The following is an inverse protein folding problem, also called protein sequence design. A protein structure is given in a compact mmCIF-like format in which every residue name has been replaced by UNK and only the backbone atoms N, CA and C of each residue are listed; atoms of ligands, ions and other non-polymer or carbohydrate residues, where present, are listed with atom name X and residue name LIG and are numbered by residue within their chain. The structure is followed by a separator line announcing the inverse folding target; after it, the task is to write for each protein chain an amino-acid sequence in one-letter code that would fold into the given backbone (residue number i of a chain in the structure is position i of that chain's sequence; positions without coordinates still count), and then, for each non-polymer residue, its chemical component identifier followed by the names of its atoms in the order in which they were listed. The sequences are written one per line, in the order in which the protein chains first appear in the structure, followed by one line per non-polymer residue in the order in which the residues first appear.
data_IF_998779341279
#
_entry.id   IF_998779341279
#
_cell.length_a   1.000
_cell.length_b   1.000
_cell.length_c   1.000
_cell.angle_alpha   90.00
_cell.angle_beta   90.00
_cell.angle_gamma   90.00
#
_symmetry.space_group_name_H-M   'P 1'
#
loop_
_entity.id
_entity.type
_entity.pdbx_description
1 polymer ?
#
# COMPACT_ATOMS: atom_id res chain seq x y z
N UNK A 1 5.00 15.88 19.12
CA UNK A 1 5.78 15.19 18.05
C UNK A 1 5.13 14.09 17.37
N UNK A 2 5.10 14.04 16.23
CA UNK A 2 4.59 13.13 15.14
C UNK A 2 4.59 11.60 15.71
N UNK A 3 4.26 10.85 15.80
CA UNK A 3 4.49 9.72 15.93
C UNK A 3 5.31 8.87 14.63
N UNK A 4 6.61 8.32 15.30
CA UNK A 4 7.30 7.78 13.88
C UNK A 4 6.24 6.31 13.18
N UNK A 5 6.05 5.99 11.97
CA UNK A 5 5.69 4.88 11.48
C UNK A 5 6.83 3.59 11.52
N UNK A 6 6.83 2.84 11.56
CA UNK A 6 7.73 1.58 11.20
C UNK A 6 6.67 0.20 10.52
N UNK A 7 6.98 -0.28 9.73
CA UNK A 7 6.71 -1.67 9.80
C UNK A 7 7.84 -2.99 10.00
N UNK A 8 6.58 -3.87 10.15
CA UNK A 8 7.85 -4.95 11.16
C UNK A 8 8.29 -5.75 9.24
N UNK A 9 9.13 -6.79 9.54
CA UNK A 9 9.64 -7.06 8.59
C UNK A 9 8.45 -7.86 7.66
N UNK A 10 7.52 -8.65 8.71
CA UNK A 10 6.55 -9.03 7.68
C UNK A 10 5.22 -8.30 7.15
N UNK A 11 5.62 -7.03 7.44
CA UNK A 11 4.79 -6.14 6.54
C UNK A 11 5.53 -5.73 5.57
N UNK A 12 6.71 -5.72 5.54
CA UNK A 12 7.44 -4.99 4.49
C UNK A 12 6.87 -6.46 3.42
N UNK A 13 7.55 -7.71 3.88
CA UNK A 13 7.32 -8.60 3.21
C UNK A 13 5.75 -8.69 2.00
N UNK A 14 4.71 -8.37 3.08
CA UNK A 14 3.60 -8.11 2.24
C UNK A 14 3.48 -7.28 1.53
N UNK A 15 3.91 -6.40 1.83
CA UNK A 15 3.62 -4.95 0.54
C UNK A 15 4.79 -5.26 -0.28
N UNK A 16 6.07 -5.68 -0.27
CA UNK A 16 6.67 -6.36 -1.38
C UNK A 16 5.93 -7.29 -2.21
N UNK A 17 4.99 -7.96 -1.74
CA UNK A 17 4.48 -9.10 -2.78
C UNK A 17 3.24 -8.39 -3.52
N UNK A 18 2.57 -7.76 -2.93
CA UNK A 18 0.83 -6.55 -3.02
C UNK A 18 2.20 -5.73 -4.33
N UNK A 19 2.98 -4.97 -4.31
CA UNK A 19 3.43 -4.30 -5.31
C UNK A 19 4.61 -5.19 -6.76
N UNK A 20 5.10 -6.08 -5.83
CA UNK A 20 6.22 -6.72 -6.61
C UNK A 20 5.12 -7.23 -7.59
N UNK A 21 3.94 -8.44 -6.97
CA UNK A 21 3.24 -9.61 -7.93
C UNK A 21 2.28 -8.86 -8.27
N UNK A 22 1.70 -8.20 -8.22
CA UNK A 22 0.42 -7.54 -8.53
C UNK A 22 -0.03 -6.65 -9.32
N UNK A 23 1.25 -5.74 -9.04
CA UNK A 23 1.02 -4.03 -9.39
C UNK A 23 1.61 -3.17 -10.83
N UNK A 24 3.22 -4.03 -10.21
CA UNK A 24 4.24 -3.39 -11.02
C UNK A 24 4.74 -4.05 -11.98
N UNK A 25 5.31 -3.32 -13.01
CA UNK A 25 6.58 -4.28 -13.78
C UNK A 25 8.19 -3.67 -13.43
N UNK A 26 8.78 -4.43 -13.35
CA UNK A 26 10.41 -3.90 -12.74
C UNK A 26 11.02 -2.43 -13.35
N UNK A 27 10.36 -2.51 -14.86
CA UNK A 27 10.96 -1.28 -14.98
C UNK A 27 10.02 0.03 -14.85
N UNK A 28 8.91 -0.19 -14.31
CA UNK A 28 7.70 0.59 -13.18
C UNK A 28 8.60 0.73 -11.91
N UNK A 29 9.09 -0.13 -10.97
CA UNK A 29 9.97 -0.58 -9.95
C UNK A 29 11.06 0.76 -10.22
N UNK A 30 11.59 0.88 -10.72
CA UNK A 30 13.19 1.33 -10.96
C UNK A 30 12.74 3.11 -11.09
N UNK A 31 11.46 3.24 -12.32
CA UNK A 31 11.26 4.31 -12.29
C UNK A 31 10.34 5.34 -10.95
N UNK A 32 9.68 4.51 -10.10
CA UNK A 32 9.02 5.08 -9.00
C UNK A 32 9.97 5.27 -7.80
N UNK A 33 10.70 4.29 -7.42
CA UNK A 33 11.82 4.21 -6.73
C UNK A 33 12.68 5.66 -7.29
N UNK A 34 13.13 5.97 -7.96
CA UNK A 34 14.13 6.95 -9.02
C UNK A 34 13.32 8.82 -8.30
N UNK A 35 11.89 8.08 -8.50
CA UNK A 35 11.08 8.95 -8.35
C UNK A 35 10.86 10.22 -6.55
N UNK A 36 10.78 8.52 -5.86
CA UNK A 36 10.65 9.10 -4.33
C UNK A 36 11.80 9.12 -3.71
N UNK A 37 13.27 8.75 -4.34
CA UNK A 37 14.81 8.94 -3.62
C UNK A 37 14.90 7.72 -3.20
N UNK A 38 14.11 6.72 -3.66
CA UNK A 38 14.77 5.55 -2.72
C UNK A 38 15.79 4.53 -3.34
N UNK A 39 17.30 4.58 -3.02
CA UNK A 39 18.37 3.66 -3.67
C UNK A 39 18.06 2.39 -4.14
N UNK A 40 18.26 2.18 -4.95
CA UNK A 40 18.17 0.47 -5.13
C UNK A 40 19.56 0.00 -5.25
N UNK A 41 19.44 -0.57 -4.05
CA UNK A 41 20.99 -1.04 -3.93
C UNK A 41 20.91 -2.94 -3.67
N UNK A 42 19.49 -3.47 -4.14
CA UNK A 42 19.78 -4.61 -4.11
C UNK A 42 20.39 -5.39 -5.37
N UNK A 43 20.36 -6.82 -5.73
CA UNK A 43 21.04 -7.37 -7.04
C UNK A 43 19.70 -8.93 -6.88
N UNK A 44 18.66 -8.28 -6.45
CA UNK A 44 17.84 -9.79 -6.88
C UNK A 44 16.91 -8.95 -8.50
N UNK A 45 16.77 -9.97 -8.90
CA UNK A 45 15.87 -10.23 -10.13
C UNK A 45 14.48 -10.04 -10.21
N UNK A 46 13.65 -10.88 -8.98
CA UNK A 46 12.52 -10.98 -8.62
C UNK A 46 11.90 -9.67 -8.29
N UNK A 47 10.64 -9.67 -8.58
CA UNK A 47 10.47 -8.16 -8.27
C UNK A 47 9.92 -7.84 -6.81
N UNK A 48 9.43 -9.03 -5.57
CA UNK A 48 9.16 -8.84 -4.74
C UNK A 48 10.41 -8.96 -3.86
N UNK A 49 11.14 -9.29 -4.05
CA UNK A 49 12.97 -9.84 -2.97
C UNK A 49 13.37 -8.07 -3.30
N UNK A 50 13.54 -7.79 -4.35
CA UNK A 50 14.03 -6.70 -5.03
C UNK A 50 13.45 -5.54 -3.66
N UNK A 51 12.22 -5.50 -3.84
CA UNK A 51 11.39 -4.31 -3.44
C UNK A 51 11.66 -4.56 -1.67
N UNK A 52 11.52 -5.76 -1.34
CA UNK A 52 11.72 -5.88 0.07
C UNK A 52 12.66 -5.67 1.11
N UNK A 53 14.25 -5.96 0.17
CA UNK A 53 15.77 -5.71 0.64
C UNK A 53 15.52 -4.55 0.30
N UNK A 54 14.96 -3.39 -0.81
CA UNK A 54 15.35 -2.08 -0.83
C UNK A 54 14.37 -1.20 0.37
N UNK A 55 13.23 -1.94 0.45
CA UNK A 55 12.64 -1.07 1.72
C UNK A 55 12.69 -1.24 3.26
N UNK A 56 13.40 -2.58 3.54
CA UNK A 56 14.48 -2.91 4.58
C UNK A 56 15.14 -1.92 4.59
N UNK A 57 16.44 -1.87 3.78
CA UNK A 57 17.23 -1.38 3.97
C UNK A 57 17.20 0.62 4.18
N UNK A 58 16.10 0.74 4.06
CA UNK A 58 15.84 2.33 3.85
C UNK A 58 15.10 2.80 4.86
N UNK A 59 14.22 1.96 5.59
CA UNK A 59 13.77 1.60 6.97
C UNK A 59 14.86 1.95 7.83
N UNK A 60 15.56 0.86 7.76
CA UNK A 60 16.79 1.11 8.98
C UNK A 60 17.64 2.53 8.96
N UNK A 61 18.08 2.51 7.46
CA UNK A 61 18.82 3.53 7.69
C UNK A 61 18.17 4.94 7.82
N UNK A 62 16.76 4.98 7.77
CA UNK A 62 16.16 6.47 7.68
C UNK A 62 15.71 6.24 9.41
N UNK A 63 15.52 5.33 10.39
CA UNK A 63 14.69 4.52 10.77
C UNK A 63 13.10 4.77 11.08
N UNK A 64 12.83 4.86 10.30
CA UNK A 64 11.47 5.55 10.02
C UNK A 64 10.71 4.84 8.58
N UNK A 65 9.73 4.72 8.55
CA UNK A 65 9.27 3.78 7.34
C UNK A 65 8.41 4.75 6.33
N UNK A 66 8.61 6.49 6.58
CA UNK A 66 8.10 7.22 5.29
C UNK A 66 8.38 7.19 4.18
N UNK A 67 9.99 6.50 3.56
CA UNK A 67 10.23 6.22 2.30
C UNK A 67 9.00 5.48 1.55
N UNK A 68 8.83 4.52 2.32
CA UNK A 68 7.86 3.39 1.93
C UNK A 68 6.59 3.75 1.80
N UNK A 69 5.92 5.02 2.48
CA UNK A 69 4.67 5.74 2.53
C UNK A 69 4.57 6.55 1.43
N UNK A 70 5.40 7.07 1.00
CA UNK A 70 5.79 7.62 -0.49
C UNK A 70 5.69 6.95 -1.21
N UNK A 71 6.13 5.81 -1.44
CA UNK A 71 5.72 5.23 -2.53
C UNK A 71 4.77 4.33 -2.72
N UNK A 72 4.58 4.18 -1.61
CA UNK A 72 2.41 3.66 -1.73
C UNK A 72 1.74 4.84 -2.43
N UNK A 73 2.18 6.03 -1.98
CA UNK A 73 1.49 7.53 -2.49
C UNK A 73 1.95 7.62 -3.40
N UNK A 74 2.93 7.40 -4.51
CA UNK A 74 2.94 7.09 -6.09
C UNK A 74 2.69 5.95 -6.80
N UNK A 75 2.87 4.92 -6.58
CA UNK A 75 2.24 4.15 -7.03
C UNK A 75 0.83 3.70 -6.79
N UNK A 76 -0.46 4.23 -5.90
CA UNK A 76 -1.44 3.89 -5.62
C UNK A 76 -1.69 5.35 -5.61
N UNK A 77 -1.58 6.64 -6.34
CA UNK A 77 -2.23 7.76 -6.62
C UNK A 77 -3.38 7.77 -7.00
N UNK A 78 -4.71 8.04 -6.33
CA UNK A 78 -5.74 7.85 -7.42
C UNK A 78 -5.69 8.45 -8.57
N UNK A 79 -5.12 9.44 -9.02
CA UNK A 79 -5.00 9.73 -10.22
C UNK A 79 -4.64 8.68 -11.21
N UNK A 80 -4.49 7.84 -10.65
CA UNK A 80 -3.66 6.75 -11.97
C UNK A 80 -4.57 5.80 -12.16
N UNK A 81 -6.13 5.62 -11.21
CA UNK A 81 -7.07 4.85 -11.23
C UNK A 81 -8.14 4.96 -11.87
N UNK A 82 -8.07 6.55 -12.45
CA UNK A 82 -8.99 7.13 -12.88
C UNK A 82 -10.17 5.96 -13.85
N UNK A 83 -9.64 5.35 -14.55
CA UNK A 83 -10.02 4.24 -15.76
C UNK A 83 -10.43 3.24 -15.37
N UNK A 84 -10.09 3.01 -13.99
CA UNK A 84 -10.06 1.47 -13.50
C UNK A 84 -10.64 1.90 -11.89
N UNK A 85 -11.50 2.40 -11.65
CA UNK A 85 -11.92 2.75 -10.11
C UNK A 85 -12.04 1.51 -9.15
N UNK A 86 -12.72 0.15 -9.67
CA UNK A 86 -12.67 -0.64 -8.54
C UNK A 86 -11.20 -1.71 -8.66
N UNK A 87 -10.20 -1.28 -9.59
CA UNK A 87 -8.91 -2.02 -9.34
C UNK A 87 -8.39 -1.04 -8.01
N UNK A 88 -8.62 0.47 -8.07
CA UNK A 88 -7.75 0.93 -7.09
C UNK A 88 -8.60 0.43 -5.88
N UNK A 89 -9.61 0.27 -5.66
CA UNK A 89 -10.70 0.09 -4.14
C UNK A 89 -9.79 -1.23 -3.80
N UNK A 90 -9.79 -2.52 -4.66
CA UNK A 90 -9.05 -3.55 -4.35
C UNK A 90 -7.95 -3.32 -3.50
N UNK A 91 -6.95 -3.00 -4.43
CA UNK A 91 -5.89 -2.51 -4.18
C UNK A 91 -5.48 -2.07 -2.98
N UNK A 92 -6.48 -1.00 -2.38
CA UNK A 92 -6.59 -0.16 -1.22
C UNK A 92 -6.94 -1.18 -0.62
N UNK A 93 -7.72 -1.70 -0.44
CA UNK A 93 -8.73 -2.91 0.74
C UNK A 93 -7.17 -4.04 1.12
N UNK A 94 -6.61 -4.54 0.05
CA UNK A 94 -5.51 -5.32 0.41
C UNK A 94 -4.61 -4.37 1.31
N UNK A 95 -4.23 -3.38 0.65
CA UNK A 95 -3.24 -2.48 1.29
C UNK A 95 -3.31 -2.12 2.91
N UNK A 96 -4.67 -1.74 2.98
CA UNK A 96 -5.51 -1.06 4.40
C UNK A 96 -5.05 -2.40 5.44
N UNK A 97 -5.65 -4.14 4.86
CA UNK A 97 -5.22 -5.34 5.82
C UNK A 97 -4.14 -5.24 6.17
N UNK A 98 -2.83 -4.87 5.46
CA UNK A 98 -1.37 -5.11 6.29
C UNK A 98 -1.34 -3.70 6.79
N UNK A 99 -1.10 -2.65 6.46
CA UNK A 99 -1.02 -1.19 6.99
C UNK A 99 -1.75 -0.98 8.90
N UNK A 100 -2.97 -1.83 8.43
CA UNK A 100 -3.59 -1.93 9.83
C UNK A 100 -2.79 -2.23 11.00
N UNK A 101 -1.76 -3.24 11.33
CA UNK A 101 -0.91 -3.56 12.00
C UNK A 101 -0.03 -2.28 12.60
N UNK A 102 0.09 -1.25 12.04
CA UNK A 102 0.78 -0.36 12.43
C UNK A 102 0.05 0.89 12.39
N UNK A 103 -1.23 1.01 13.27
CA UNK A 103 -2.81 1.80 13.01
C UNK A 103 -2.55 2.69 12.23
N UNK A 104 -2.73 2.75 10.66
CA UNK A 104 -2.70 4.12 10.10
C UNK A 104 -3.39 2.91 8.36
N UNK A 105 -4.27 3.77 8.12
CA UNK A 105 -5.21 3.03 6.62
C UNK A 105 -4.58 4.54 5.68
N UNK A 106 -5.28 3.76 4.33
CA UNK A 106 -4.69 4.82 2.92
C UNK A 106 -6.12 5.26 2.49
N UNK A 107 -6.31 6.33 2.37
CA UNK A 107 -7.65 6.92 2.26
C UNK A 107 -7.91 6.63 0.87
N UNK A 108 -8.59 7.37 0.09
CA UNK A 108 -9.62 7.02 -1.00
C UNK A 108 -9.15 8.49 -1.71
N UNK A 109 -8.53 9.40 -0.91
CA UNK A 109 -7.75 10.57 -1.61
C UNK A 109 -6.44 10.70 -1.72
N UNK A 110 -5.80 9.51 -1.27
CA UNK A 110 -4.76 9.75 -1.27
C UNK A 110 -3.76 9.58 0.03
N UNK A 111 -4.62 10.12 1.45
CA UNK A 111 -3.66 10.88 2.80
C UNK A 111 -3.63 9.20 3.20
N UNK A 112 -2.69 9.32 3.94
CA UNK A 112 -2.90 8.20 5.08
C UNK A 112 -3.54 9.16 6.50
N UNK A 113 -4.46 8.09 7.10
CA UNK A 113 -4.96 8.73 8.93
C UNK A 113 -4.19 7.33 9.42
N UNK A 114 -4.96 8.32 11.06
CA UNK A 114 -4.46 7.25 11.79
C UNK A 114 -5.87 6.54 12.15
N UNK A 115 -5.87 5.00 12.43
CA UNK A 115 -6.86 3.95 13.46
C UNK A 115 -6.59 2.98 14.31
N UNK A 116 -7.00 2.55 14.97
CA UNK A 116 -6.53 2.12 16.05
C UNK A 116 -6.07 0.62 15.52
N UNK A 117 -5.10 0.48 16.24
CA UNK A 117 -3.64 -0.69 15.64
C UNK A 117 -4.31 -2.08 15.70
N UNK A 118 -4.72 -2.67 14.56
CA UNK A 118 -4.56 -4.31 14.24
C UNK A 118 -3.85 -5.10 15.27
N UNK A 119 -4.35 -6.33 15.84
CA UNK A 119 -3.68 -6.88 16.61
C UNK A 119 -3.92 -8.42 16.53
N UNK A 120 -5.14 -8.66 15.28
CA UNK A 120 -5.01 -10.11 14.93
C UNK A 120 -5.77 -9.78 13.25
N UNK A 121 -5.87 -11.17 12.56
CA UNK A 121 -6.26 -11.33 11.45
C UNK A 121 -7.58 -10.81 11.18
N UNK A 122 -8.31 -11.50 12.12
CA UNK A 122 -9.71 -11.10 12.41
C UNK A 122 -10.13 -9.76 12.86
N UNK A 123 -8.86 -8.85 13.35
CA UNK A 123 -9.61 -7.36 13.25
C UNK A 123 -9.38 -6.43 11.94
N UNK A 124 -8.19 -6.84 10.82
CA UNK A 124 -7.42 -6.28 10.24
C UNK A 124 -8.72 -6.62 9.12
N UNK A 125 -9.05 -7.79 8.80
CA UNK A 125 -10.01 -8.43 7.79
C UNK A 125 -11.45 -7.08 8.29
N UNK A 126 -11.80 -7.00 9.43
CA UNK A 126 -13.00 -6.28 9.63
C UNK A 126 -12.90 -4.59 9.38
N UNK A 127 -11.57 -4.46 9.05
CA UNK A 127 -11.52 -3.09 8.80
C UNK A 127 -12.00 -3.25 6.98
N UNK A 128 -11.35 -4.05 6.44
CA UNK A 128 -11.16 -4.00 5.17
C UNK A 128 -12.80 -4.12 4.57
N UNK A 129 -13.49 -5.12 5.60
CA UNK A 129 -14.90 -5.41 5.38
C UNK A 129 -15.99 -4.05 5.41
N UNK A 130 -15.41 -3.45 6.37
CA UNK A 130 -16.18 -2.24 6.60
C UNK A 130 -16.35 -0.86 5.44
N UNK A 131 -15.15 -1.47 4.40
CA UNK A 131 -14.80 -0.43 3.34
C UNK A 131 -15.71 -0.91 2.36
N UNK A 132 -15.22 -1.78 2.00
CA UNK A 132 -15.84 -2.61 1.08
C UNK A 132 -17.84 -2.34 0.87
N UNK A 133 -18.15 -2.78 1.70
CA UNK A 133 -19.94 -2.31 1.50
C UNK A 133 -20.05 -1.04 0.98
N UNK A 134 -19.55 0.23 1.61
CA UNK A 134 -19.93 1.32 1.58
C UNK A 134 -19.62 1.53 -0.02
N UNK A 135 -18.47 1.14 -0.50
CA UNK A 135 -18.03 1.21 -2.19
C UNK A 135 -18.87 0.78 -2.99
N UNK A 136 -19.81 -0.74 -2.29
CA UNK A 136 -20.66 -0.76 -3.31
C UNK A 136 -21.60 0.06 -3.44
N UNK A 137 -22.41 0.54 -2.27
CA UNK A 137 -23.76 1.62 -2.62
C UNK A 137 -23.11 2.80 -3.60
N UNK A 138 -21.96 3.08 -3.37
CA UNK A 138 -22.01 4.03 -4.33
C UNK A 138 -21.49 3.76 -5.35
N UNK A 139 -21.36 2.14 -6.24
CA UNK A 139 -21.19 2.18 -7.00
C UNK A 139 -21.97 1.62 -7.91
N UNK A 140 -23.46 2.14 -7.66
CA UNK A 140 -24.53 1.91 -7.95
C UNK A 140 -25.00 1.91 -9.68
N UNK A 141 -24.35 2.16 -9.14
CA UNK A 141 -24.68 2.36 -10.23
C UNK A 141 -24.12 2.46 -11.02
N UNK A 142 -24.05 1.94 -10.83
CA UNK A 142 -23.03 1.56 -11.13
C UNK A 142 -22.39 1.47 -11.59
N UNK A 143 -22.71 1.10 -11.72
CA UNK A 143 -22.11 0.66 -12.06
C UNK A 143 -21.63 0.15 -11.80
N UNK A 144 -21.88 -0.20 -11.15
CA UNK A 144 -21.41 -0.37 -11.16
C UNK A 144 -20.84 -0.48 -10.54
N UNK A 145 -20.79 -0.41 -10.10
CA UNK A 145 -20.43 -0.98 -9.51
C UNK A 145 -19.67 -1.15 -9.47
N UNK A 146 -19.68 -1.18 -9.33
CA UNK A 146 -19.62 -1.50 -9.28
C UNK A 146 -19.49 -1.69 -10.10
N UNK A 147 -19.82 -1.78 -9.36
CA UNK A 147 -19.44 -1.54 -9.50
C UNK A 147 -19.70 -1.65 -9.30
N UNK A 148 -19.43 -1.69 -9.13
CA UNK A 148 -19.79 -1.59 -8.62
C UNK A 148 -20.15 -2.16 -8.76
#
# INVERSE_FOLDING_TARGET
MAEVIRFSNGQITQLSHLFGDKIMTGSEITSVLNRVGIQDNSHHSTKWRRLEYTFIERQETDKAGNAILRFIQEVLAPVNYVQNPDAFEELRSELNGILSFSGIQYRADGQFEKISVAKTIGDAQKRVQSILPKLRQRGVHGLSLIHI
#
